data_IF_300309952565
#
_entry.id   IF_300309952565
#
_cell.length_a   1.000
_cell.length_b   1.000
_cell.length_c   1.000
_cell.angle_alpha   90.00
_cell.angle_beta   90.00
_cell.angle_gamma   90.00
#
_symmetry.space_group_name_H-M   'P 1'
#
loop_
_entity.id
_entity.type
_entity.pdbx_description
1 polymer ?
#
# COMPACT_ATOMS: atom_id res chain seq x y z
N UNK A 1 8.66 4.69 -3.01
CA UNK A 1 7.42 4.56 -3.92
C UNK A 1 6.44 5.69 -3.30
N UNK A 2 6.24 5.68 -2.03
CA UNK A 2 5.33 6.50 -1.26
C UNK A 2 5.62 7.91 -1.66
N UNK A 3 6.90 8.54 -1.43
CA UNK A 3 7.46 9.70 -1.53
C UNK A 3 7.35 10.34 -3.22
N UNK A 4 6.82 9.03 -3.94
CA UNK A 4 7.00 9.70 -5.41
C UNK A 4 5.28 9.90 -5.86
N UNK A 5 4.84 9.12 -4.93
CA UNK A 5 2.98 9.51 -4.81
C UNK A 5 2.79 10.33 -3.99
N UNK A 6 3.71 10.96 -3.07
CA UNK A 6 2.93 11.87 -1.95
C UNK A 6 2.32 11.60 -1.24
N UNK A 7 2.07 10.41 -0.96
CA UNK A 7 1.97 9.06 0.51
C UNK A 7 2.49 8.94 1.46
N UNK A 8 2.30 9.36 2.91
CA UNK A 8 3.33 8.84 4.06
C UNK A 8 3.17 7.13 3.93
N UNK A 9 4.05 6.67 4.24
CA UNK A 9 3.79 5.20 4.86
C UNK A 9 4.73 5.09 6.04
N UNK A 10 4.09 4.81 7.09
CA UNK A 10 4.00 4.59 8.28
C UNK A 10 4.00 2.82 8.91
N UNK A 11 4.78 2.50 9.52
CA UNK A 11 4.89 1.24 10.07
C UNK A 11 4.80 1.48 11.71
N UNK A 12 3.52 0.51 11.46
CA UNK A 12 2.92 0.29 13.34
C UNK A 12 3.46 -1.21 14.24
N UNK A 13 3.20 -1.34 15.09
CA UNK A 13 2.91 -2.76 15.73
C UNK A 13 1.64 -2.50 16.60
N UNK A 14 1.15 -3.77 16.15
CA UNK A 14 -0.01 -3.87 17.21
C UNK A 14 -0.98 -4.54 16.26
N UNK A 15 -2.42 -4.94 17.19
CA UNK A 15 -3.51 -5.77 16.66
C UNK A 15 -4.86 -5.19 15.00
N UNK A 16 -3.71 -4.95 14.23
CA UNK A 16 -4.34 -4.44 12.85
C UNK A 16 -3.52 -5.46 11.85
N UNK A 17 -4.48 -4.92 11.09
CA UNK A 17 -3.63 -5.80 9.32
C UNK A 17 -3.12 -4.49 8.79
N UNK A 18 -3.48 -3.54 8.48
CA UNK A 18 -2.87 -2.23 8.00
C UNK A 18 -3.87 -2.10 6.97
N UNK A 19 -3.43 -0.84 5.99
CA UNK A 19 -4.08 0.41 5.41
C UNK A 19 -4.26 1.49 5.46
N UNK A 20 -5.27 2.29 4.60
CA UNK A 20 -5.43 3.47 4.57
C UNK A 20 -5.87 4.20 5.86
N UNK A 21 -5.08 5.31 6.41
CA UNK A 21 -5.27 5.66 7.47
C UNK A 21 -5.16 7.24 7.90
N UNK A 22 -6.46 8.35 8.45
CA UNK A 22 -6.13 9.79 9.02
C UNK A 22 -5.21 9.61 10.09
N UNK A 23 -4.49 10.34 10.22
CA UNK A 23 -3.38 10.54 11.30
C UNK A 23 -3.02 11.99 10.87
N UNK A 24 -3.60 12.86 12.20
CA UNK A 24 -3.34 14.40 12.66
C UNK A 24 -4.24 15.07 11.24
N UNK A 25 -5.08 14.64 10.91
CA UNK A 25 -5.79 15.52 9.03
C UNK A 25 -4.84 15.07 8.06
N UNK A 26 -3.83 14.17 7.89
CA UNK A 26 -3.02 13.77 6.98
C UNK A 26 -3.37 12.23 6.54
N UNK A 27 -3.54 12.03 5.13
CA UNK A 27 -3.64 10.31 5.02
C UNK A 27 -2.87 10.09 4.49
N UNK A 28 -2.71 8.59 5.41
CA UNK A 28 -1.48 7.41 5.56
C UNK A 28 -1.50 6.73 5.03
N UNK A 29 -0.47 5.52 4.76
CA UNK A 29 -0.80 4.20 4.68
C UNK A 29 -0.08 3.40 5.96
N UNK A 30 -0.52 2.57 6.99
CA UNK A 30 -0.17 2.16 7.84
C UNK A 30 0.43 0.37 7.35
N UNK A 31 1.55 0.22 7.73
CA UNK A 31 2.00 -1.30 7.51
C UNK A 31 2.03 -1.73 8.39
N UNK A 32 1.67 -3.13 9.18
CA UNK A 32 1.50 -3.28 10.32
C UNK A 32 3.11 -4.14 10.39
N UNK A 33 4.16 -4.26 11.43
CA UNK A 33 5.22 -4.92 10.93
C UNK A 33 5.19 -6.26 11.64
N UNK A 34 4.38 -7.01 12.73
CA UNK A 34 4.09 -8.42 12.81
C UNK A 34 3.76 -8.85 11.62
N UNK A 35 2.68 -8.41 10.76
CA UNK A 35 1.89 -9.41 9.62
C UNK A 35 3.15 -10.13 8.99
N UNK A 36 3.31 -11.02 8.40
CA UNK A 36 3.88 -12.01 7.33
C UNK A 36 4.24 -10.64 5.95
N UNK A 37 5.22 -10.82 5.28
CA UNK A 37 5.56 -9.93 4.10
C UNK A 37 4.67 -9.71 2.74
N UNK A 38 3.80 -10.95 2.60
CA UNK A 38 2.82 -11.43 1.76
C UNK A 38 1.69 -10.43 2.05
N UNK A 39 1.20 -10.48 3.75
CA UNK A 39 0.00 -9.67 4.33
C UNK A 39 0.76 -8.33 3.90
N UNK A 40 2.08 -7.63 3.51
CA UNK A 40 2.37 -5.86 3.92
C UNK A 40 2.50 -5.92 2.60
N UNK A 41 2.47 -6.82 1.67
CA UNK A 41 2.83 -6.34 -0.20
C UNK A 41 1.67 -6.52 -0.24
N UNK A 42 0.49 -7.10 -0.20
CA UNK A 42 -0.92 -6.82 -0.48
C UNK A 42 -1.59 -5.61 0.55
N UNK A 43 -1.41 -5.04 1.83
CA UNK A 43 -1.82 -3.73 1.78
C UNK A 43 -1.50 -2.48 1.51
N UNK A 44 -0.20 -2.47 0.61
CA UNK A 44 0.50 -1.55 0.11
C UNK A 44 0.22 -1.42 -1.27
N UNK A 45 -0.05 -2.91 -1.99
CA UNK A 45 -0.63 -2.95 -3.13
C UNK A 45 -2.41 -2.27 -3.48
N UNK A 46 -3.02 -3.03 -2.49
CA UNK A 46 -4.49 -2.48 -2.20
C UNK A 46 -4.35 -1.50 -2.10
N UNK A 47 -3.58 -0.42 -1.02
CA UNK A 47 -3.63 1.15 -0.28
C UNK A 47 -3.47 1.84 -1.92
N UNK A 48 -2.15 1.44 -2.26
CA UNK A 48 -1.63 2.08 -4.29
C UNK A 48 -2.92 1.96 -5.02
N UNK A 49 -3.70 1.65 -5.41
CA UNK A 49 -4.70 1.40 -6.42
C UNK A 49 -5.74 2.49 -6.45
N UNK A 50 -5.86 3.19 -5.19
CA UNK A 50 -6.27 4.65 -5.03
C UNK A 50 -5.84 5.44 -5.43
N UNK A 51 -4.62 5.24 -5.93
CA UNK A 51 -3.92 7.06 -6.46
C UNK A 51 -3.65 6.34 -8.22
N UNK A 52 -3.23 7.25 -8.76
CA UNK A 52 -3.13 7.65 -10.10
C UNK A 52 -1.78 6.69 -10.35
N UNK A 53 -1.22 5.27 -10.62
CA UNK A 53 -0.63 4.90 -10.92
C UNK A 53 0.71 5.07 -12.20
N UNK A 54 -0.45 5.84 -13.18
CA UNK A 54 -0.14 5.34 -14.80
C UNK A 54 1.28 6.46 -14.88
N UNK A 55 1.00 7.85 -14.35
CA UNK A 55 2.36 8.39 -14.31
C UNK A 55 3.46 8.02 -13.53
N UNK A 56 4.10 6.71 -12.93
CA UNK A 56 5.29 6.85 -12.57
C UNK A 56 5.47 4.90 -13.22
N UNK A 57 6.45 5.15 -13.26
CA UNK A 57 7.54 4.23 -13.54
C UNK A 57 7.63 3.21 -12.22
N UNK A 58 6.50 2.28 -12.34
CA UNK A 58 6.48 1.01 -11.33
C UNK A 58 7.38 -0.19 -11.36
N UNK A 59 8.09 -0.95 -10.58
CA UNK A 59 9.01 -2.00 -11.12
C UNK A 59 7.91 -3.44 -12.15
N UNK A 60 8.64 -3.87 -13.10
CA UNK A 60 7.25 -4.31 -13.41
C UNK A 60 6.92 -5.35 -12.71
N UNK A 61 7.95 -6.20 -12.22
CA UNK A 61 7.35 -7.21 -11.09
C UNK A 61 6.02 -6.74 -9.89
N UNK A 62 6.45 -5.33 -9.70
CA UNK A 62 5.85 -4.78 -8.41
C UNK A 62 4.05 -4.53 -9.16
N UNK A 63 4.41 -4.05 -10.51
CA UNK A 63 2.81 -3.59 -11.23
C UNK A 63 1.77 -4.94 -11.12
N UNK A 64 2.68 -6.00 -12.37
CA UNK A 64 1.97 -7.78 -11.85
C UNK A 64 1.80 -7.83 -10.44
N UNK A 65 2.29 -7.43 -9.64
CA UNK A 65 1.70 -7.95 -8.25
C UNK A 65 0.42 -7.08 -7.58
N UNK A 66 0.41 -5.88 -8.12
CA UNK A 66 -0.68 -5.05 -7.80
C UNK A 66 -1.74 -5.04 -8.32
N UNK A 67 -1.58 -5.58 -9.76
CA UNK A 67 -2.90 -5.60 -11.31
C UNK A 67 -3.74 -7.38 -10.17
N UNK A 68 -2.59 -8.03 -10.45
CA UNK A 68 -3.15 -9.55 -9.35
C UNK A 68 -4.01 -9.22 -8.36
N UNK A 69 -3.77 -8.53 -7.75
CA UNK A 69 -4.13 -8.02 -6.25
C UNK A 69 -5.29 -7.13 -6.51
N UNK A 70 -5.46 -6.67 -7.74
CA UNK A 70 -6.82 -5.96 -8.18
C UNK A 70 -8.12 -7.01 -8.51
N UNK A 71 -7.42 -8.03 -9.40
CA UNK A 71 -8.15 -9.19 -9.87
C UNK A 71 -8.88 -9.98 -8.70
N UNK A 72 -8.39 -10.27 -7.57
CA UNK A 72 -8.58 -11.00 -6.34
C UNK A 72 -9.86 -10.35 -5.56
N UNK A 73 -9.57 -8.96 -6.06
CA UNK A 73 -10.93 -7.90 -5.14
C UNK A 73 -12.17 -7.61 -6.02
N UNK A 74 -11.98 -8.01 -7.53
CA UNK A 74 -13.51 -8.21 -7.91
C UNK A 74 -13.82 -9.78 -8.15
#
# INVERSE_FOLDING_TARGET
MGQRLGVKIITGKGDFIGGTCVLNDEKVIVVNKHKPIEQRLKVLATCFLDYNLEDFYVIPALRAFIEDARSLLL
#
